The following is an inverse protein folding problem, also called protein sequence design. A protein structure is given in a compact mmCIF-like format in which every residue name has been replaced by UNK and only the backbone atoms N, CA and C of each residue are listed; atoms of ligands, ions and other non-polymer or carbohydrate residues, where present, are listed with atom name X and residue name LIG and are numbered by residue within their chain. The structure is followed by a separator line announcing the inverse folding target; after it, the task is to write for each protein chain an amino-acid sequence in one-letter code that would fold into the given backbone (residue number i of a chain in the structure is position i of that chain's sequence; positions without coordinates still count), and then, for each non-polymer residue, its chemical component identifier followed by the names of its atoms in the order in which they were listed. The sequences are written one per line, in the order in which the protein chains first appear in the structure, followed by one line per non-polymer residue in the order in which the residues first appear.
data_IF_754904362608
#
_entry.id   IF_754904362608
#
_cell.length_a   1.000
_cell.length_b   1.000
_cell.length_c   1.000
_cell.angle_alpha   90.00
_cell.angle_beta   90.00
_cell.angle_gamma   90.00
#
_symmetry.space_group_name_H-M   'P 1'
#
loop_
_entity.id
_entity.type
_entity.pdbx_description
1 polymer ?
#
# COMPACT_ATOMS: atom_id res chain seq x y z
N UNK A 1 4.93 18.58 -17.21
CA UNK A 1 3.92 18.71 -16.54
C UNK A 1 3.69 16.97 -15.76
N UNK A 2 2.87 17.36 -14.40
CA UNK A 2 3.31 16.65 -13.53
C UNK A 2 1.52 15.86 -13.85
N UNK A 3 1.75 14.12 -13.49
CA UNK A 3 0.20 14.24 -13.73
C UNK A 3 -0.21 13.63 -12.72
N UNK A 4 -1.54 13.81 -12.51
CA UNK A 4 -2.30 13.82 -11.01
C UNK A 4 -3.46 12.35 -11.61
N UNK A 5 -3.38 11.47 -10.70
CA UNK A 5 -4.15 10.58 -10.64
C UNK A 5 -4.46 10.80 -9.56
N UNK A 6 -6.23 10.35 -9.40
CA UNK A 6 -6.95 10.15 -7.99
C UNK A 6 -7.64 9.06 -8.08
N UNK A 7 -7.76 8.10 -7.86
CA UNK A 7 -8.46 6.90 -7.48
C UNK A 7 -9.39 6.79 -6.27
N UNK A 8 -10.52 6.58 -6.70
CA UNK A 8 -11.58 6.48 -5.92
C UNK A 8 -12.10 5.14 -5.44
N UNK A 9 -11.79 4.82 -4.30
CA UNK A 9 -11.90 3.85 -4.06
C UNK A 9 -13.57 3.64 -2.82
N UNK A 10 -14.25 3.11 -3.95
CA UNK A 10 -15.68 3.36 -3.38
C UNK A 10 -15.69 2.25 -2.20
N UNK A 11 -17.33 1.23 -2.38
CA UNK A 11 -17.43 0.20 -0.87
C UNK A 11 -16.87 -0.49 -1.54
N UNK A 12 -15.95 -1.70 -0.27
CA UNK A 12 -15.05 -2.58 -0.59
C UNK A 12 -14.04 -2.83 0.50
N UNK A 13 -13.53 -3.95 0.77
CA UNK A 13 -12.64 -4.43 1.28
C UNK A 13 -11.76 -5.09 1.11
N UNK A 14 -10.82 -5.26 1.82
CA UNK A 14 -10.19 -6.58 1.33
C UNK A 14 -10.29 -7.75 1.00
N UNK A 15 -11.46 -8.20 1.71
CA UNK A 15 -11.77 -9.45 2.08
C UNK A 15 -12.55 -9.73 0.79
N UNK A 16 -13.84 -8.59 0.45
CA UNK A 16 -14.67 -8.51 -1.17
C UNK A 16 -14.01 -7.99 -2.19
N UNK A 17 -13.02 -7.22 -1.84
CA UNK A 17 -12.66 -6.42 -2.92
C UNK A 17 -13.34 -5.08 -3.09
N UNK A 18 -12.81 -4.86 -4.03
CA UNK A 18 -13.31 -3.27 -4.50
C UNK A 18 -14.15 -3.22 -5.68
N UNK A 19 -16.08 -3.34 -6.12
CA UNK A 19 -16.16 -4.13 -7.05
C UNK A 19 -16.37 -2.76 -7.97
N UNK A 20 -16.16 -1.59 -7.58
CA UNK A 20 -16.23 -0.23 -7.98
C UNK A 20 -15.24 0.77 -7.42
N UNK A 21 -14.12 0.83 -8.53
CA UNK A 21 -13.03 2.00 -8.52
C UNK A 21 -13.05 2.53 -9.69
N UNK A 22 -13.34 4.02 -9.47
CA UNK A 22 -12.77 5.09 -10.47
C UNK A 22 -11.57 5.95 -10.69
N UNK A 23 -10.86 5.93 -11.54
CA UNK A 23 -9.45 6.30 -11.70
C UNK A 23 -10.04 7.86 -12.52
N UNK A 24 -9.32 8.56 -12.48
CA UNK A 24 -9.34 10.21 -12.68
C UNK A 24 -8.28 10.76 -13.11
N UNK A 25 -7.77 10.98 -14.18
CA UNK A 25 -6.43 11.07 -15.04
C UNK A 25 -6.66 12.90 -15.53
N UNK A 26 -5.77 13.66 -14.23
CA UNK A 26 -5.85 15.15 -14.86
C UNK A 26 -6.84 15.98 -14.88
N UNK A 27 -7.87 15.35 -14.24
CA UNK A 27 -9.28 15.73 -14.39
C UNK A 27 -10.02 15.68 -15.33
N UNK A 28 -9.20 14.83 -16.62
CA UNK A 28 -9.86 14.95 -18.17
C UNK A 28 -11.15 13.69 -18.17
N UNK A 29 -9.89 12.63 -18.09
CA UNK A 29 -9.92 11.15 -17.85
C UNK A 29 -10.91 10.54 -16.92
N UNK A 30 -11.48 9.19 -17.22
CA UNK A 30 -11.97 8.68 -16.05
C UNK A 30 -12.40 7.36 -16.90
N UNK A 31 -11.66 6.29 -15.78
CA UNK A 31 -11.77 4.65 -16.03
C UNK A 31 -12.89 4.24 -14.91
N UNK A 32 -13.15 3.24 -15.27
CA UNK A 32 -14.02 2.47 -13.95
C UNK A 32 -13.09 1.14 -14.20
N UNK A 33 -12.72 0.82 -12.81
CA UNK A 33 -12.13 -0.93 -13.07
C UNK A 33 -12.43 -1.56 -11.49
N UNK A 34 -12.06 -2.58 -11.18
CA UNK A 34 -12.47 -2.98 -10.10
C UNK A 34 -10.77 -3.81 -9.53
N UNK A 35 -11.03 -3.82 -8.18
CA UNK A 35 -9.83 -4.38 -7.38
C UNK A 35 -10.21 -5.66 -6.83
N UNK A 36 -9.53 -6.65 -6.73
CA UNK A 36 -10.13 -8.02 -6.63
C UNK A 36 -9.52 -8.35 -5.05
N UNK A 37 -10.06 -9.02 -4.45
CA UNK A 37 -10.00 -9.44 -3.09
C UNK A 37 -8.25 -9.94 -2.62
N UNK A 38 -8.25 -9.24 -1.35
CA UNK A 38 -6.45 -9.30 -1.64
C UNK A 38 -6.60 -9.39 0.21
N UNK A 39 -7.09 -10.33 0.67
CA UNK A 39 -7.16 -10.21 2.10
C UNK A 39 -5.33 -10.88 2.88
N UNK A 40 -4.74 -11.10 2.38
CA UNK A 40 -3.56 -11.14 2.64
C UNK A 40 -2.87 -9.76 3.40
N UNK A 41 -3.29 -8.69 2.13
CA UNK A 41 -2.93 -7.58 2.62
C UNK A 41 -2.91 -7.16 4.14
N UNK A 42 -4.27 -7.60 4.80
CA UNK A 42 -4.59 -7.40 6.30
C UNK A 42 -3.75 -8.12 7.14
N UNK A 43 -3.35 -9.65 6.71
CA UNK A 43 -2.34 -10.48 7.81
C UNK A 43 -1.11 -9.96 7.70
N UNK A 44 -0.70 -9.72 6.57
CA UNK A 44 0.78 -9.44 6.41
C UNK A 44 0.74 -7.74 7.06
N UNK A 45 -0.24 -6.66 6.98
CA UNK A 45 -0.09 -5.79 7.36
C UNK A 45 0.36 -5.24 9.18
N UNK A 46 -1.29 -6.10 9.73
CA UNK A 46 -1.26 -6.82 10.65
C UNK A 46 0.19 -7.45 11.31
N UNK A 47 0.32 -8.56 10.91
CA UNK A 47 1.71 -9.25 11.64
C UNK A 47 2.95 -8.31 10.89
N UNK A 48 3.55 -7.32 9.88
CA UNK A 48 4.18 -6.29 9.92
C UNK A 48 4.48 -5.76 11.18
N UNK A 49 3.31 -4.70 11.44
CA UNK A 49 2.75 -3.64 12.45
C UNK A 49 2.87 -3.91 13.44
N UNK A 50 2.75 -5.31 14.20
CA UNK A 50 3.10 -6.23 15.38
C UNK A 50 4.55 -6.47 15.77
N UNK A 51 4.86 -6.97 14.92
CA UNK A 51 6.39 -6.72 14.97
C UNK A 51 7.12 -5.35 14.90
N UNK A 52 6.86 -4.59 14.23
CA UNK A 52 7.57 -3.28 14.04
C UNK A 52 7.20 -2.49 15.37
N UNK A 53 5.79 -3.01 16.30
CA UNK A 53 5.71 -1.77 17.58
C UNK A 53 6.45 -2.97 18.64
N UNK A 54 7.01 -3.93 18.56
CA UNK A 54 7.57 -5.22 19.17
C UNK A 54 8.92 -4.61 19.51
N UNK A 55 9.40 -3.83 18.39
CA UNK A 55 11.31 -3.73 18.14
C UNK A 55 11.37 -2.19 18.21
N UNK A 56 10.51 -1.55 18.04
CA UNK A 56 9.95 -0.01 18.32
C UNK A 56 10.17 0.07 20.03
N UNK A 57 10.98 1.12 20.82
CA UNK A 57 10.98 1.35 22.28
C UNK A 57 9.26 2.36 22.21
N UNK A 58 7.98 1.84 22.90
CA UNK A 58 6.99 2.33 22.89
C UNK A 58 7.67 3.59 24.72
N UNK A 59 7.74 4.83 24.08
CA UNK A 59 7.64 6.03 24.87
C UNK A 59 7.29 6.11 26.42
N UNK A 60 5.91 4.94 26.69
CA UNK A 60 5.77 5.02 28.17
C UNK A 60 5.60 3.67 29.07
N UNK A 61 6.36 2.65 28.19
CA UNK A 61 6.15 1.38 28.95
C UNK A 61 7.87 1.56 29.58
N UNK A 62 7.84 1.39 31.34
CA UNK A 62 8.78 1.25 31.86
C UNK A 62 9.25 -0.54 31.78
N UNK A 63 10.20 -0.67 31.53
CA UNK A 63 10.88 -1.70 30.83
C UNK A 63 10.30 -3.24 31.75
N UNK A 64 9.44 -3.65 31.33
CA UNK A 64 8.86 -4.97 31.67
C UNK A 64 9.93 -5.85 30.97
N UNK A 65 11.30 -6.48 31.68
CA UNK A 65 11.94 -7.04 30.93
C UNK A 65 11.18 -9.10 31.64
N UNK A 66 11.17 -9.41 30.34
CA UNK A 66 10.26 -10.97 30.26
C UNK A 66 9.10 -11.10 29.31
N UNK A 67 9.33 -10.70 27.87
CA UNK A 67 8.96 -11.87 26.97
C UNK A 67 10.09 -11.80 26.09
N UNK A 68 10.78 -12.72 26.28
CA UNK A 68 11.09 -12.94 25.09
C UNK A 68 10.86 -14.22 23.55
N UNK A 69 10.23 -13.24 23.21
CA UNK A 69 9.48 -13.68 21.56
C UNK A 69 10.37 -13.21 20.24
N UNK A 70 11.48 -14.29 19.99
CA UNK A 70 12.13 -14.30 18.72
C UNK A 70 11.92 -13.65 17.58
N UNK A 71 11.50 -12.40 17.79
CA UNK A 71 11.30 -11.56 16.71
C UNK A 71 12.25 -10.73 16.49
N UNK A 72 12.89 -11.22 15.06
CA UNK A 72 14.20 -11.02 14.48
C UNK A 72 13.84 -9.28 13.75
N UNK A 73 14.80 -8.28 13.53
CA UNK A 73 14.42 -8.15 12.95
C UNK A 73 14.29 -7.77 11.22
N UNK A 74 15.16 -9.44 11.31
CA UNK A 74 14.55 -10.14 9.52
C UNK A 74 13.10 -10.48 9.44
N UNK A 75 12.42 -10.60 10.73
CA UNK A 75 11.38 -11.22 10.14
C UNK A 75 10.13 -10.09 9.78
N UNK A 76 10.55 -8.93 10.88
CA UNK A 76 10.03 -7.90 10.70
C UNK A 76 9.86 -7.32 8.89
N UNK A 77 11.18 -7.47 8.90
CA UNK A 77 11.57 -6.91 7.12
C UNK A 77 10.99 -8.07 6.29
N UNK A 78 10.75 -9.08 6.69
CA UNK A 78 10.09 -10.00 5.36
C UNK A 78 9.10 -10.05 5.73
N UNK A 79 7.79 -9.22 6.39
CA UNK A 79 6.44 -9.37 6.29
C UNK A 79 6.19 -7.88 5.16
N UNK A 80 7.41 -7.07 5.56
CA UNK A 80 7.27 -5.45 4.86
C UNK A 80 7.25 -5.69 3.55
N UNK A 81 8.37 -6.47 3.23
CA UNK A 81 8.93 -7.51 1.80
C UNK A 81 7.20 -7.78 1.13
N UNK A 82 7.09 -8.92 1.69
CA UNK A 82 5.66 -9.77 1.71
C UNK A 82 4.72 -8.42 1.26
N UNK A 83 4.55 -7.94 1.87
CA UNK A 83 3.01 -6.98 2.50
C UNK A 83 3.41 -5.74 0.58
N UNK A 84 4.67 -5.39 0.87
CA UNK A 84 4.91 -4.70 -0.48
C UNK A 84 4.63 -5.33 -1.48
N UNK A 85 5.08 -6.88 -1.85
CA UNK A 85 4.91 -7.85 -3.41
C UNK A 85 3.20 -7.58 -3.30
N UNK A 86 2.52 -7.76 -2.33
CA UNK A 86 1.11 -8.20 -2.03
C UNK A 86 0.21 -6.98 -2.67
N UNK A 87 0.84 -6.24 -2.24
CA UNK A 87 -0.38 -4.47 -3.05
C UNK A 87 0.38 -4.30 -4.12
N UNK A 88 1.61 -4.59 -4.55
CA UNK A 88 1.59 -4.26 -6.01
C UNK A 88 1.29 -5.45 -6.91
N UNK A 89 0.80 -6.65 -6.65
CA UNK A 89 -0.38 -7.24 -7.65
C UNK A 89 -1.08 -7.00 -7.59
N UNK A 90 -1.89 -6.79 -6.43
CA UNK A 90 -3.76 -6.38 -6.09
C UNK A 90 -3.49 -5.33 -6.74
N UNK A 91 -2.22 -3.93 -7.04
CA UNK A 91 -2.94 -2.89 -7.58
C UNK A 91 -2.68 -3.15 -8.86
N UNK A 92 -2.22 -4.13 -9.96
CA UNK A 92 -2.13 -4.39 -11.37
C UNK A 92 -2.97 -4.09 -12.17
N UNK A 93 -4.57 -4.27 -11.97
CA UNK A 93 -5.79 -3.70 -12.48
C UNK A 93 -4.99 -1.93 -13.30
N UNK A 94 -4.91 -1.84 -11.72
CA UNK A 94 -4.67 0.27 -11.77
C UNK A 94 -3.88 0.26 -13.01
N UNK A 95 -2.32 -0.08 -12.57
CA UNK A 95 -1.12 -0.10 -13.47
C UNK A 95 -1.46 -0.05 -14.66
N UNK A 96 -2.29 -1.13 -14.98
CA UNK A 96 -2.25 -0.84 -16.68
C UNK A 96 -3.33 -0.11 -17.14
N UNK A 97 -3.84 1.04 -16.49
CA UNK A 97 -4.86 2.37 -17.07
C UNK A 97 -4.57 3.34 -16.39
N UNK A 98 -2.71 3.52 -15.91
CA UNK A 98 -2.00 4.41 -16.02
C UNK A 98 -1.08 5.09 -16.73
N UNK A 99 -0.95 6.21 -17.00
CA UNK A 99 0.06 6.20 -18.15
C UNK A 99 2.01 6.27 -17.00
N UNK A 100 2.74 5.38 -17.97
CA UNK A 100 3.94 5.58 -17.33
C UNK A 100 4.61 6.55 -17.43
N UNK A 101 4.82 7.53 -16.96
CA UNK A 101 5.56 8.93 -16.70
C UNK A 101 6.25 8.95 -15.64
N UNK A 102 7.37 10.23 -15.55
CA UNK A 102 8.24 9.68 -14.59
C UNK A 102 7.71 11.06 -13.33
N UNK A 103 7.27 11.56 -13.71
CA UNK A 103 6.23 12.17 -12.88
C UNK A 103 4.61 12.49 -12.59
N UNK A 104 4.18 11.14 -11.74
CA UNK A 104 3.04 11.04 -11.36
C UNK A 104 2.47 10.90 -9.94
N UNK A 105 1.78 12.15 -9.58
CA UNK A 105 1.32 12.41 -8.50
C UNK A 105 -0.36 11.25 -8.36
N UNK A 106 -0.38 10.26 -7.11
CA UNK A 106 -1.27 9.13 -6.70
C UNK A 106 -1.48 9.95 -5.61
N UNK A 107 -3.29 10.02 -5.72
CA UNK A 107 -3.81 10.53 -4.94
C UNK A 107 -5.40 9.02 -4.76
N UNK A 108 -5.47 8.55 -3.62
CA UNK A 108 -5.97 7.97 -3.11
C UNK A 108 -7.63 8.25 -2.13
N UNK A 109 -8.32 8.20 -2.35
CA UNK A 109 -9.49 8.96 -2.18
C UNK A 109 -10.32 7.52 -1.77
N UNK A 110 -10.13 7.72 0.03
CA UNK A 110 -10.93 6.31 0.62
C UNK A 110 -12.30 6.66 1.58
N UNK A 111 -12.56 7.88 1.34
CA UNK A 111 -13.99 8.28 1.97
C UNK A 111 -15.43 7.60 1.87
N UNK A 112 -15.41 6.87 0.92
CA UNK A 112 -16.67 6.01 0.92
C UNK A 112 -16.34 4.32 1.09
N UNK A 113 -14.94 4.61 1.92
CA UNK A 113 -14.95 2.95 2.33
C UNK A 113 -15.58 2.77 4.23
N UNK A 114 -16.43 1.80 4.59
CA UNK A 114 -17.11 1.85 5.18
C UNK A 114 -16.66 0.98 6.38
N UNK A 115 -15.24 0.26 6.03
CA UNK A 115 -14.51 -0.71 6.74
C UNK A 115 -13.67 -0.09 7.62
N UNK A 116 -13.71 0.43 8.73
CA UNK A 116 -12.67 1.10 9.44
C UNK A 116 -11.48 0.45 9.49
N UNK A 117 -11.41 -0.88 9.43
CA UNK A 117 -10.21 -1.76 9.58
C UNK A 117 -9.21 -1.15 7.94
N UNK A 118 -9.77 -1.49 7.12
CA UNK A 118 -9.29 -1.54 5.80
C UNK A 118 -8.63 0.07 5.82
N UNK A 119 -10.25 1.06 5.83
CA UNK A 119 -9.44 2.27 5.91
C UNK A 119 -8.29 2.45 6.48
N UNK A 120 -7.90 2.20 7.72
CA UNK A 120 -6.73 2.16 8.92
C UNK A 120 -5.45 1.58 7.64
N UNK A 121 -5.63 0.47 7.28
CA UNK A 121 -4.37 -0.33 6.69
C UNK A 121 -4.25 0.77 5.21
N UNK A 122 -5.09 0.90 4.41
CA UNK A 122 -5.11 1.91 3.42
C UNK A 122 -4.29 3.08 3.63
N UNK A 123 -4.43 3.86 4.69
CA UNK A 123 -3.67 5.19 4.76
C UNK A 123 -2.61 4.84 5.58
N UNK A 124 -1.95 3.23 6.22
CA UNK A 124 -0.51 3.52 6.53
C UNK A 124 -0.06 2.65 5.40
N UNK A 125 -0.57 1.75 4.20
CA UNK A 125 0.48 1.03 3.41
C UNK A 125 1.94 1.87 3.12
N UNK A 126 2.71 1.11 2.16
CA UNK A 126 3.95 1.64 2.37
C UNK A 126 3.75 2.24 0.26
N UNK A 127 3.12 2.78 0.28
CA UNK A 127 2.41 3.71 -0.95
C UNK A 127 3.90 4.11 -1.80
N UNK A 128 5.19 4.41 -1.02
CA UNK A 128 5.76 5.16 -2.03
C UNK A 128 6.51 3.90 -2.57
N UNK A 129 6.31 2.44 -2.57
CA UNK A 129 7.18 1.29 -2.94
C UNK A 129 5.97 0.79 -3.82
N UNK A 130 4.89 1.36 -3.97
CA UNK A 130 4.49 0.66 -5.37
C UNK A 130 4.83 1.22 -6.37
N UNK A 131 5.25 0.15 -7.47
CA UNK A 131 5.73 0.44 -9.09
C UNK A 131 4.83 0.52 -10.17
N UNK A 132 4.56 1.39 -10.40
CA UNK A 132 3.96 2.00 -11.33
C UNK A 132 4.49 1.56 -13.25
N UNK A 133 5.99 1.09 -12.78
CA UNK A 133 6.43 0.62 -14.13
C UNK A 133 6.94 -1.13 -14.02
N UNK A 134 6.77 -1.15 -14.61
CA UNK A 134 7.54 -3.03 -15.58
C UNK A 134 8.72 -2.77 -15.34
N UNK A 135 9.42 -2.69 -14.13
CA UNK A 135 10.82 -2.66 -14.41
C UNK A 135 10.87 -4.12 -13.85
N UNK A 136 11.48 -5.16 -14.72
CA UNK A 136 11.39 -6.33 -14.70
C UNK A 136 12.41 -6.79 -13.18
N UNK A 137 11.67 -7.43 -12.57
CA UNK A 137 11.90 -8.42 -11.03
C UNK A 137 13.29 -8.92 -11.57
N UNK A 138 14.77 -7.80 -11.85
CA UNK A 138 16.04 -8.30 -11.36
C UNK A 138 16.44 -8.78 -10.26
N UNK A 139 16.68 -9.96 -10.03
CA UNK A 139 16.86 -10.32 -8.71
C UNK A 139 17.76 -9.51 -7.58
N UNK A 140 18.15 -8.31 -7.89
CA UNK A 140 19.41 -7.63 -7.02
C UNK A 140 18.26 -6.62 -6.61
N UNK A 141 17.73 -6.42 -5.29
CA UNK A 141 17.06 -6.03 -4.30
C UNK A 141 17.37 -4.70 -3.85
N UNK A 142 17.97 -4.11 -4.35
CA UNK A 142 19.40 -2.94 -3.99
C UNK A 142 18.58 -1.99 -4.17
N UNK A 143 18.66 -1.78 -5.76
CA UNK A 143 18.74 -0.44 -6.57
C UNK A 143 17.57 -0.13 -7.24
N UNK A 144 16.24 -0.38 -7.00
CA UNK A 144 15.25 0.12 -7.44
C UNK A 144 14.52 1.46 -6.71
N UNK A 145 15.02 1.89 -5.98
CA UNK A 145 14.45 3.14 -5.53
C UNK A 145 14.24 4.55 -6.45
N UNK A 146 14.25 4.41 -7.26
CA UNK A 146 13.90 5.80 -8.22
C UNK A 146 12.75 6.33 -9.38
N UNK A 147 11.45 5.42 -8.80
CA UNK A 147 10.18 5.80 -9.32
C UNK A 147 9.39 6.46 -7.88
N UNK A 148 9.45 7.78 -7.79
CA UNK A 148 8.98 8.51 -6.62
C UNK A 148 7.22 8.87 -7.03
N UNK A 149 6.50 8.19 -6.26
CA UNK A 149 5.30 8.34 -6.25
C UNK A 149 5.10 9.11 -5.40
N UNK A 150 4.47 10.61 -4.94
CA UNK A 150 4.73 10.94 -4.26
C UNK A 150 2.54 11.19 -3.95
N UNK A 151 2.80 10.28 -2.84
CA UNK A 151 0.74 10.28 -2.43
C UNK A 151 0.86 11.03 -1.23
N UNK A 152 -0.30 11.96 -1.74
CA UNK A 152 -0.57 13.17 -1.15
C UNK A 152 -1.98 12.84 -0.55
N UNK A 153 -2.23 12.43 0.95
CA UNK A 153 -3.82 12.11 1.37
C UNK A 153 -4.16 13.47 1.32
N UNK A 154 -5.52 13.46 1.05
CA UNK A 154 -6.59 14.53 0.88
C UNK A 154 -8.23 13.87 2.05
N UNK A 155 -8.01 14.68 3.05
CA UNK A 155 -9.47 14.40 3.74
C UNK A 155 -10.14 12.99 4.10
#
# INVERSE_FOLDING_TARGET
MENKITIYLNYGNFKKGFNSITIQLNQTQKFTTTLPPAPQITHLYKNWQQQYTSLTPTPRAGFKKNQFTNISSSECFHYYQALCQEINTWFTPIKNLIPHTEKTILILNTQNISDTQTAEILHKLPWGKIYLSENSIDDNYSSLCSNYVSIFKIN
#
